data_IF_181331905406
#
_entry.id   IF_181331905406
#
_cell.length_a   1.000
_cell.length_b   1.000
_cell.length_c   1.000
_cell.angle_alpha   90.00
_cell.angle_beta   90.00
_cell.angle_gamma   90.00
#
_symmetry.space_group_name_H-M   'P 1'
#
loop_
_entity.id
_entity.type
_entity.pdbx_description
1 polymer ?
#
# COMPACT_ATOMS: atom_id res chain seq x y z
N UNK A 1 12.34 12.92 -3.23
CA UNK A 1 12.09 11.50 -3.46
C UNK A 1 10.76 11.11 -4.13
N UNK A 2 11.01 9.83 -5.10
CA UNK A 2 10.40 9.87 -6.48
C UNK A 2 9.20 8.55 -6.11
N UNK A 3 8.00 8.43 -5.82
CA UNK A 3 6.60 7.73 -5.71
C UNK A 3 6.65 6.49 -6.70
N UNK A 4 6.64 7.18 -7.90
CA UNK A 4 6.17 6.24 -9.16
C UNK A 4 7.27 5.23 -9.11
N UNK A 5 8.91 6.12 -8.93
CA UNK A 5 9.77 5.21 -8.86
C UNK A 5 9.71 4.03 -7.98
N UNK A 6 9.19 4.50 -6.73
CA UNK A 6 8.85 3.60 -6.09
C UNK A 6 8.00 2.27 -6.44
N UNK A 7 6.94 2.53 -6.98
CA UNK A 7 5.60 1.77 -6.98
C UNK A 7 6.22 0.89 -8.33
N UNK A 8 7.29 1.22 -9.45
CA UNK A 8 8.00 0.50 -10.33
C UNK A 8 8.50 -0.47 -9.60
N UNK A 9 9.80 0.22 -8.55
CA UNK A 9 10.66 -0.61 -8.06
C UNK A 9 9.52 -2.01 -7.77
N UNK A 10 8.50 -1.74 -6.50
CA UNK A 10 7.45 -2.87 -5.91
C UNK A 10 7.23 -3.82 -6.71
N UNK A 11 5.86 -2.87 -7.82
CA UNK A 11 4.88 -3.54 -8.30
C UNK A 11 5.05 -3.60 -9.86
N UNK A 12 5.74 -3.15 -10.66
CA UNK A 12 6.21 -2.93 -11.68
C UNK A 12 5.52 -1.92 -12.59
N UNK A 13 4.59 -1.35 -11.86
CA UNK A 13 3.36 -0.73 -12.49
C UNK A 13 3.67 0.91 -11.58
N UNK A 14 2.88 1.75 -11.66
CA UNK A 14 2.31 3.17 -10.80
C UNK A 14 0.90 2.58 -10.70
N UNK A 15 0.34 2.26 -11.59
CA UNK A 15 -0.81 2.06 -11.37
C UNK A 15 -1.40 0.75 -10.47
N UNK A 16 -1.73 0.52 -9.10
CA UNK A 16 -1.85 -0.58 -8.52
C UNK A 16 -3.37 -1.14 -8.77
N UNK A 17 -4.55 -0.17 -9.15
CA UNK A 17 -5.61 -0.74 -9.50
C UNK A 17 -5.55 -1.93 -11.14
N UNK A 18 -4.92 -2.21 -11.35
CA UNK A 18 -4.27 -2.86 -12.64
C UNK A 18 -3.54 -4.58 -11.90
N UNK A 19 -3.56 -4.66 -10.97
CA UNK A 19 -2.95 -5.66 -10.54
C UNK A 19 -3.82 -6.16 -9.75
N UNK A 20 -3.64 -7.56 -10.04
CA UNK A 20 -4.17 -9.02 -9.54
C UNK A 20 -3.72 -8.95 -7.80
N UNK A 21 -4.83 -9.41 -7.05
CA UNK A 21 -4.69 -9.53 -5.48
C UNK A 21 -3.29 -10.13 -4.84
N UNK A 22 -3.14 -11.27 -5.50
CA UNK A 22 -1.67 -11.88 -5.21
C UNK A 22 -0.58 -11.25 -5.41
N UNK A 23 -0.46 -10.21 -6.67
CA UNK A 23 0.64 -9.23 -6.80
C UNK A 23 0.88 -8.22 -5.78
N UNK A 24 -0.67 -7.52 -5.33
CA UNK A 24 -0.89 -6.80 -4.43
C UNK A 24 -0.47 -7.32 -3.10
N UNK A 25 -0.81 -8.21 -2.50
CA UNK A 25 -0.24 -9.54 -1.71
C UNK A 25 1.23 -9.24 -1.31
N UNK A 26 2.08 -9.34 -2.59
CA UNK A 26 3.43 -10.08 -1.98
C UNK A 26 4.04 -8.33 -2.30
N UNK A 27 3.47 -7.42 -2.95
CA UNK A 27 3.94 -6.28 -2.86
C UNK A 27 3.88 -4.90 -1.60
N UNK A 28 3.00 -5.50 -1.16
CA UNK A 28 2.13 -5.03 0.26
C UNK A 28 3.41 -5.96 1.16
N UNK A 29 3.22 -7.01 1.64
CA UNK A 29 4.78 -7.70 2.43
C UNK A 29 6.09 -6.92 2.03
N UNK A 30 6.69 -7.01 0.90
CA UNK A 30 7.86 -6.01 0.76
C UNK A 30 8.00 -4.78 1.23
N UNK A 31 6.99 -3.71 0.76
CA UNK A 31 6.67 -2.30 0.94
C UNK A 31 6.37 -2.73 2.81
N UNK A 32 6.09 -3.38 3.28
CA UNK A 32 6.01 -3.34 4.91
C UNK A 32 7.54 -3.78 5.13
N UNK A 33 8.21 -4.60 5.24
CA UNK A 33 9.63 -4.68 5.09
C UNK A 33 10.59 -4.08 5.35
N UNK A 34 10.61 -3.22 3.95
CA UNK A 34 11.00 -1.62 3.85
C UNK A 34 10.28 -0.46 4.73
N UNK A 35 9.70 -0.55 5.08
CA UNK A 35 9.11 0.56 5.30
C UNK A 35 9.51 0.26 7.33
N UNK A 36 9.83 -1.20 7.37
CA UNK A 36 10.31 -1.22 8.72
C UNK A 36 12.05 -0.77 9.28
N UNK A 37 12.43 -1.09 7.82
CA UNK A 37 14.08 -0.79 7.90
C UNK A 37 14.44 0.37 7.17
N UNK A 38 13.76 1.30 6.63
CA UNK A 38 13.69 2.55 5.99
C UNK A 38 14.34 3.77 7.49
N UNK A 39 15.46 4.53 6.78
CA UNK A 39 15.74 5.36 8.04
C UNK A 39 15.76 7.13 7.06
N UNK A 40 15.38 7.08 5.66
CA UNK A 40 15.18 8.40 5.10
C UNK A 40 13.35 8.89 5.48
N UNK A 41 13.30 9.87 5.82
CA UNK A 41 11.59 10.35 6.04
C UNK A 41 11.38 10.31 4.72
N UNK A 42 11.86 10.91 3.65
CA UNK A 42 11.10 11.21 2.39
C UNK A 42 10.90 9.76 2.08
N UNK A 43 11.32 9.15 1.91
CA UNK A 43 11.25 7.17 1.65
C UNK A 43 10.20 6.86 2.24
N UNK A 44 10.59 6.94 4.10
CA UNK A 44 9.39 6.05 4.81
C UNK A 44 8.14 6.66 4.71
N UNK A 45 8.24 8.09 4.53
CA UNK A 45 6.65 8.73 4.63
C UNK A 45 6.53 7.89 3.15
N UNK A 46 6.69 7.75 1.95
CA UNK A 46 6.18 7.67 0.61
C UNK A 46 6.05 5.44 0.60
N UNK A 47 6.77 5.23 1.25
CA UNK A 47 6.25 3.91 1.63
C UNK A 47 5.31 3.72 2.48
N UNK A 48 4.85 4.47 3.38
CA UNK A 48 3.72 4.37 4.53
C UNK A 48 1.86 4.84 3.54
N UNK A 49 2.51 6.18 2.74
CA UNK A 49 1.85 6.72 1.54
C UNK A 49 1.27 5.39 0.98
N UNK A 50 2.00 4.27 0.18
CA UNK A 50 1.75 3.46 -0.51
C UNK A 50 0.90 1.87 0.53
N UNK A 51 1.26 1.71 2.24
CA UNK A 51 0.49 1.09 2.32
C UNK A 51 -0.84 1.42 2.62
N UNK A 52 -1.24 2.44 3.22
CA UNK A 52 -2.74 3.22 3.08
C UNK A 52 -3.06 3.58 1.80
N UNK A 53 -2.82 3.69 0.74
CA UNK A 53 -3.49 2.94 -0.31
C UNK A 53 -4.38 2.08 -0.34
N UNK A 54 -2.72 0.98 0.17
CA UNK A 54 -3.64 -0.86 0.50
C UNK A 54 -4.41 -0.67 1.72
N UNK A 55 -4.91 -0.16 2.14
CA UNK A 55 -5.44 -0.30 3.77
C UNK A 55 -4.71 -1.22 4.99
N UNK A 56 -3.62 -0.90 4.83
CA UNK A 56 -2.42 -2.09 5.22
C UNK A 56 -1.10 -1.10 6.48
N UNK A 57 -1.43 0.92 5.98
CA UNK A 57 -0.69 1.44 6.86
C UNK A 57 -0.86 1.34 8.60
N UNK A 58 0.37 1.15 8.96
CA UNK A 58 -0.16 1.13 10.64
C UNK A 58 -0.58 2.72 10.70
N UNK A 59 -0.65 3.15 12.12
CA UNK A 59 -1.53 4.39 12.48
C UNK A 59 -0.26 5.13 12.43
N UNK A 60 0.21 6.58 12.34
CA UNK A 60 0.89 7.86 11.84
C UNK A 60 1.65 7.96 13.54
N UNK A 61 0.90 7.66 14.42
CA UNK A 61 1.45 7.68 15.63
C UNK A 61 2.27 6.62 15.96
N UNK A 62 2.07 5.53 15.76
CA UNK A 62 2.99 4.57 15.91
C UNK A 62 4.36 4.45 15.01
N UNK A 63 3.82 4.77 14.06
CA UNK A 63 4.63 4.19 12.54
C UNK A 63 5.76 6.01 12.60
N UNK A 64 5.80 7.49 12.87
CA UNK A 64 6.53 7.93 12.93
C UNK A 64 6.65 7.91 14.07
N UNK A 65 8.17 8.37 14.56
CA UNK A 65 8.42 8.94 16.23
C UNK A 65 8.44 10.31 16.17
N UNK A 66 9.51 11.07 14.84
CA UNK A 66 9.14 12.73 14.84
C UNK A 66 8.27 13.05 14.78
N UNK A 67 7.69 14.42 15.16
CA UNK A 67 6.41 15.02 15.29
C UNK A 67 5.83 15.55 13.58
N UNK A 68 7.07 16.35 13.12
CA UNK A 68 6.92 16.76 11.70
C UNK A 68 6.57 15.55 10.67
N UNK A 69 7.17 14.40 10.98
CA UNK A 69 6.33 12.99 9.93
C UNK A 69 5.43 12.80 10.45
N UNK A 70 5.01 12.32 11.13
CA UNK A 70 3.63 12.26 11.90
C UNK A 70 2.41 13.36 11.41
N UNK A 71 2.85 14.40 11.65
CA UNK A 71 1.70 15.18 11.26
C UNK A 71 1.60 15.54 10.13
N UNK A 72 2.71 15.32 8.73
CA UNK A 72 3.03 14.77 7.60
C UNK A 72 1.65 13.85 7.46
N UNK A 73 1.90 12.46 7.93
CA UNK A 73 0.94 11.52 7.30
C UNK A 73 -0.61 11.99 8.48
N UNK A 74 -0.78 12.37 9.22
CA UNK A 74 -1.77 12.46 9.77
C UNK A 74 -2.82 13.69 8.92
N UNK A 75 -1.96 14.42 8.24
CA UNK A 75 -2.12 15.35 6.83
C UNK A 75 -2.82 14.85 5.76
N UNK A 76 -2.15 13.61 5.32
CA UNK A 76 -2.18 13.03 3.83
C UNK A 76 -3.61 12.11 4.40
N UNK A 77 -3.50 11.40 5.29
CA UNK A 77 -4.78 10.31 5.84
C UNK A 77 -6.13 11.14 5.71
N UNK A 78 -5.93 12.44 6.23
CA UNK A 78 -7.07 13.00 6.49
C UNK A 78 -7.55 13.54 4.45
N UNK A 79 -6.52 13.85 3.96
CA UNK A 79 -7.16 14.74 2.59
C UNK A 79 -7.32 13.42 1.40
N UNK A 80 -6.78 12.15 1.80
CA UNK A 80 -6.73 11.20 0.87
C UNK A 80 -8.05 10.46 1.16
N UNK A 81 -8.70 9.91 -0.41
CA UNK A 81 -9.79 9.24 0.14
C UNK A 81 -9.32 8.06 0.54
N UNK A 82 -10.64 7.77 1.22
CA UNK A 82 -10.51 6.41 2.04
C UNK A 82 -9.99 5.30 1.44
N UNK A 83 -9.19 4.19 2.08
CA UNK A 83 -8.72 3.06 1.54
C UNK A 83 -9.84 2.40 1.09
N UNK A 84 -9.36 1.77 -0.56
CA UNK A 84 -10.47 1.26 -1.31
C UNK A 84 -10.73 -0.06 -0.97
N UNK A 85 -9.86 -0.54 -0.29
CA UNK A 85 -10.16 -2.28 0.04
C UNK A 85 -11.49 -2.87 0.97
N UNK A 86 -12.74 -2.18 0.10
CA UNK A 86 -14.00 -2.94 0.17
C UNK A 86 -14.03 -4.55 0.09
N UNK A 87 -13.60 -5.00 0.65
CA UNK A 87 -14.04 -6.76 0.44
C UNK A 87 -14.17 -6.93 -0.83
N UNK A 88 -13.57 -7.01 -2.12
CA UNK A 88 -13.78 -8.51 -3.19
C UNK A 88 -14.53 -9.03 -2.65
N UNK A 89 -15.95 -9.59 -2.84
CA UNK A 89 -16.57 -10.13 -2.63
C UNK A 89 -15.94 -11.23 -3.08
N UNK A 90 -15.77 -12.38 -2.33
CA UNK A 90 -15.22 -13.65 -2.93
C UNK A 90 -16.09 -14.30 -4.56
N UNK A 91 -16.08 -14.12 -5.61
CA UNK A 91 -16.51 -14.68 -6.84
C UNK A 91 -15.94 -15.63 -6.56
N UNK A 92 -15.65 -16.77 -6.24
CA UNK A 92 -15.83 -18.33 -6.53
C UNK A 92 -15.65 -18.41 -8.10
N UNK A 93 -14.87 -19.20 -8.43
CA UNK A 93 -14.84 -19.29 -9.71
C UNK A 93 -16.04 -20.41 -10.54
N UNK A 94 -16.68 -19.40 -10.92
CA UNK A 94 -17.68 -20.60 -12.50
C UNK A 94 -16.92 -21.10 -12.88
N UNK A 95 -15.97 -21.94 -12.96
CA UNK A 95 -15.27 -22.55 -14.13
C UNK A 95 -15.33 -24.11 -13.05
N UNK A 96 -16.44 -24.88 -12.87
CA UNK A 96 -16.60 -26.13 -13.46
C UNK A 96 -17.74 -26.53 -13.60
N UNK A 97 -18.09 -26.49 -14.83
CA UNK A 97 -18.88 -27.54 -15.83
C UNK A 97 -18.17 -27.97 -16.62
N UNK A 98 -17.03 -28.69 -16.30
CA UNK A 98 -16.64 -29.79 -17.20
C UNK A 98 -17.83 -30.91 -17.64
N UNK A 99 -18.41 -31.11 -19.06
CA UNK A 99 -18.43 -32.09 -19.62
C UNK A 99 -19.47 -32.90 -18.58
N UNK A 100 -20.88 -33.35 -19.32
CA UNK A 100 -21.71 -34.38 -19.25
C UNK A 100 -22.62 -34.77 -20.24
#
# INVERSE_FOLDING_TARGET
MDLDALLYHYFGTAELDTLDADAIETGADRVGIAFGTEREAGRRFALWVVLHALGRAPDPAVAFKAPRERQAAEAYARLAPAPRNRTVRREAPASACRRA
#
